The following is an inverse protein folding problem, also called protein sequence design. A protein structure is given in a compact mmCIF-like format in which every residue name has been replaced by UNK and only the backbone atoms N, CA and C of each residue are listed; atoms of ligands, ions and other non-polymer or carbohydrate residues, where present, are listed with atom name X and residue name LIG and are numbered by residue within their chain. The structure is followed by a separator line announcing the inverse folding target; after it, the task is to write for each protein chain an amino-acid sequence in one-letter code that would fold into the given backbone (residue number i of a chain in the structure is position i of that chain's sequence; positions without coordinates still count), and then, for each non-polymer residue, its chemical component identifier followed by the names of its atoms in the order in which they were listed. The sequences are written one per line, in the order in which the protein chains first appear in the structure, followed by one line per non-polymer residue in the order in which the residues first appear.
data_IF_973879128252
#
_entry.id   IF_973879128252
#
_cell.length_a   1.000
_cell.length_b   1.000
_cell.length_c   1.000
_cell.angle_alpha   90.00
_cell.angle_beta   90.00
_cell.angle_gamma   90.00
#
_symmetry.space_group_name_H-M   'P 1'
#
loop_
_entity.id
_entity.type
_entity.pdbx_description
1 polymer ?
#
# COMPACT_ATOMS: atom_id res chain seq x y z
N UNK A 1 4.74 -28.85 38.57
CA UNK A 1 5.69 -27.98 37.94
C UNK A 1 4.47 -26.80 37.37
N UNK A 2 4.19 -26.09 38.15
CA UNK A 2 2.73 -25.17 38.53
C UNK A 2 2.83 -24.14 36.64
N UNK A 3 1.69 -24.46 36.40
CA UNK A 3 1.18 -23.91 35.25
C UNK A 3 0.81 -22.12 35.49
N UNK A 4 0.95 -21.82 36.56
CA UNK A 4 0.86 -20.54 36.96
C UNK A 4 1.35 -19.50 36.47
N UNK A 5 2.90 -19.90 36.37
CA UNK A 5 3.99 -18.92 36.07
C UNK A 5 3.70 -17.80 34.76
N UNK A 6 3.22 -19.06 33.80
CA UNK A 6 2.98 -18.95 32.19
C UNK A 6 1.78 -17.76 32.44
N UNK A 7 1.28 -17.61 32.92
CA UNK A 7 -0.23 -16.78 32.90
C UNK A 7 0.24 -15.16 33.93
N UNK A 8 0.61 -15.63 34.84
CA UNK A 8 1.40 -14.42 34.82
C UNK A 8 2.67 -12.97 34.30
N UNK A 9 3.35 -14.20 33.13
CA UNK A 9 4.03 -13.89 32.13
C UNK A 9 3.49 -13.13 31.37
N UNK A 10 2.61 -13.90 30.55
CA UNK A 10 1.70 -13.42 29.64
C UNK A 10 0.63 -12.23 30.22
N UNK A 11 0.39 -12.25 31.40
CA UNK A 11 -0.54 -10.92 31.88
C UNK A 11 0.33 -9.56 31.60
N UNK A 12 1.80 -9.61 32.07
CA UNK A 12 2.76 -8.57 32.34
C UNK A 12 2.92 -7.91 30.59
N UNK A 13 3.02 -9.35 29.83
CA UNK A 13 3.39 -8.72 28.54
C UNK A 13 2.49 -8.41 27.70
N UNK A 14 1.00 -8.50 28.32
CA UNK A 14 -0.28 -8.04 27.49
C UNK A 14 -0.59 -6.52 28.19
N UNK A 15 0.04 -6.10 30.03
CA UNK A 15 0.13 -5.47 30.17
C UNK A 15 0.92 -4.11 29.12
N UNK A 16 2.11 -4.47 29.39
CA UNK A 16 3.31 -3.73 28.56
C UNK A 16 3.04 -3.92 26.74
N UNK A 17 2.37 -4.41 25.88
CA UNK A 17 1.60 -4.38 24.66
C UNK A 17 0.20 -3.07 25.19
N UNK A 18 -0.48 -2.98 26.10
CA UNK A 18 -1.16 -2.13 26.19
C UNK A 18 -0.55 -0.83 26.23
N UNK A 19 -0.06 -0.72 27.14
CA UNK A 19 0.82 0.47 27.71
C UNK A 19 1.86 1.20 26.36
N UNK A 20 1.90 0.47 25.77
CA UNK A 20 2.63 0.91 24.09
C UNK A 20 1.56 1.54 23.25
N UNK A 21 0.16 0.86 23.43
CA UNK A 21 -0.73 1.03 22.43
C UNK A 21 -1.38 2.65 22.78
N UNK A 22 -1.79 2.60 24.05
CA UNK A 22 -1.92 4.03 24.36
C UNK A 22 -1.05 5.29 24.19
N UNK A 23 0.10 4.88 24.13
CA UNK A 23 1.25 5.93 24.47
C UNK A 23 1.09 6.71 23.02
N UNK A 24 1.14 6.09 22.14
CA UNK A 24 1.47 6.83 21.04
C UNK A 24 0.52 7.68 20.08
N UNK A 25 -0.44 7.79 20.65
CA UNK A 25 -1.31 8.92 20.41
C UNK A 25 -1.43 10.60 21.13
N UNK A 26 -0.31 10.70 21.40
CA UNK A 26 -0.05 12.04 22.14
C UNK A 26 1.06 12.94 22.49
N UNK A 27 1.82 12.75 21.01
CA UNK A 27 2.32 13.93 20.74
C UNK A 27 3.14 14.09 19.40
N UNK A 28 2.52 15.05 18.71
CA UNK A 28 3.74 15.04 17.60
C UNK A 28 3.77 16.93 17.41
N UNK A 29 4.20 17.65 18.10
CA UNK A 29 4.99 19.17 18.30
C UNK A 29 4.91 19.57 16.92
N UNK A 30 4.90 21.06 17.31
CA UNK A 30 4.95 22.13 16.16
C UNK A 30 6.54 22.16 15.46
N UNK A 31 6.64 22.26 14.43
CA UNK A 31 7.72 23.16 13.38
C UNK A 31 8.55 23.85 14.11
N UNK A 32 9.85 23.78 13.57
CA UNK A 32 10.29 24.68 12.69
C UNK A 32 11.50 24.10 11.34
N UNK A 33 11.59 24.39 10.36
CA UNK A 33 12.17 24.67 9.08
C UNK A 33 13.96 24.46 9.49
N UNK A 34 14.36 23.95 8.29
CA UNK A 34 15.71 24.58 7.13
C UNK A 34 15.79 24.09 5.88
N UNK A 35 16.18 24.86 5.22
CA UNK A 35 16.61 24.79 3.77
C UNK A 35 17.43 23.92 3.10
N UNK A 36 17.41 23.12 2.20
CA UNK A 36 18.29 23.55 1.44
C UNK A 36 17.45 23.05 -0.16
N UNK A 37 17.39 23.69 -1.17
CA UNK A 37 16.99 22.84 -2.69
C UNK A 37 18.09 22.94 -3.44
N UNK A 38 17.94 22.37 -4.54
CA UNK A 38 18.87 22.28 -5.93
C UNK A 38 17.78 21.81 -6.74
N UNK A 39 17.74 22.40 -8.19
CA UNK A 39 16.94 22.39 -9.24
C UNK A 39 16.61 21.60 -10.34
N UNK A 40 15.57 21.49 -10.85
CA UNK A 40 15.09 20.73 -12.37
C UNK A 40 14.71 19.45 -12.36
N UNK A 41 13.10 19.60 -12.18
CA UNK A 41 12.24 19.24 -13.71
C UNK A 41 10.86 19.82 -12.93
N UNK A 42 10.21 19.99 -14.17
CA UNK A 42 8.80 20.88 -13.78
C UNK A 42 7.87 19.45 -14.16
N UNK A 43 6.82 18.79 -13.18
CA UNK A 43 6.30 17.94 -12.24
C UNK A 43 6.42 17.29 -11.29
N UNK A 44 5.46 17.63 -10.74
CA UNK A 44 4.23 16.51 -10.08
C UNK A 44 3.68 18.13 -8.42
N UNK A 45 2.52 18.63 -8.67
CA UNK A 45 1.91 19.02 -7.25
C UNK A 45 2.03 18.02 -6.57
N UNK A 46 2.65 18.02 -5.23
CA UNK A 46 2.51 17.13 -4.18
C UNK A 46 1.26 17.98 -3.45
N UNK A 47 0.04 17.93 -4.19
CA UNK A 47 -0.93 18.12 -3.06
C UNK A 47 -1.59 16.94 -1.97
N UNK A 48 -0.71 16.86 -1.47
CA UNK A 48 -0.99 16.31 0.01
C UNK A 48 -2.67 17.39 0.60
N UNK A 49 -3.64 16.89 0.21
CA UNK A 49 -4.90 17.17 0.38
C UNK A 49 -6.00 16.56 0.32
N UNK A 50 -6.58 15.98 1.22
CA UNK A 50 -7.77 15.03 1.36
C UNK A 50 -9.03 14.70 -0.31
N UNK A 51 -7.30 13.56 -0.42
CA UNK A 51 -6.97 13.22 -1.93
C UNK A 51 -8.00 12.80 -2.91
N UNK A 52 -7.58 12.99 -4.00
CA UNK A 52 -8.18 12.44 -5.37
C UNK A 52 -9.04 10.91 -5.36
N UNK A 53 -10.08 10.70 -5.13
CA UNK A 53 -10.71 9.35 -5.10
C UNK A 53 -9.59 8.63 -6.18
N UNK A 54 -9.14 6.94 -5.71
CA UNK A 54 -8.54 6.88 -6.85
C UNK A 54 -9.31 6.55 -8.03
N UNK A 55 -8.73 6.22 -9.42
CA UNK A 55 -9.70 5.93 -10.54
C UNK A 55 -9.62 4.22 -11.06
N UNK A 56 -9.91 4.05 -12.11
CA UNK A 56 -9.06 2.77 -12.66
C UNK A 56 -8.24 3.12 -13.89
N UNK A 57 -7.00 2.13 -13.87
CA UNK A 57 -6.11 1.89 -14.43
C UNK A 57 -5.32 2.94 -13.69
N UNK A 58 -5.25 3.49 -12.57
CA UNK A 58 -3.93 4.11 -11.70
C UNK A 58 -3.71 3.57 -10.76
N UNK A 59 -2.20 3.44 -10.85
CA UNK A 59 -1.30 2.81 -9.63
C UNK A 59 -1.21 3.64 -8.13
N UNK A 60 -1.40 3.07 -7.04
CA UNK A 60 -1.83 3.84 -6.09
C UNK A 60 -0.53 3.13 -4.97
N UNK A 61 -0.26 3.95 -3.84
CA UNK A 61 0.56 3.16 -2.67
C UNK A 61 -0.65 3.05 -2.14
N UNK A 62 -1.26 2.04 -0.98
CA UNK A 62 -2.32 1.88 -0.01
C UNK A 62 -1.84 0.93 0.64
N UNK A 63 -2.87 0.72 2.14
CA UNK A 63 -2.59 -0.39 2.76
C UNK A 63 -3.43 -1.27 2.53
N UNK A 64 -2.97 -2.11 1.76
CA UNK A 64 -3.31 -3.60 0.83
C UNK A 64 -3.37 -4.73 2.04
N UNK A 65 -4.48 -5.14 2.36
CA UNK A 65 -4.96 -6.63 3.23
C UNK A 65 -3.66 -7.66 2.41
N UNK A 66 -3.96 -8.87 3.77
CA UNK A 66 -2.96 -10.10 3.23
C UNK A 66 -4.04 -11.12 2.30
N UNK A 67 -3.54 -12.07 2.10
CA UNK A 67 -4.64 -13.20 1.80
C UNK A 67 -5.62 -13.91 2.84
N UNK A 68 -4.98 -14.22 4.03
CA UNK A 68 -4.95 -15.09 5.19
C UNK A 68 -4.67 -14.40 6.61
N UNK A 69 -4.22 -13.24 6.45
CA UNK A 69 -3.77 -12.58 7.98
C UNK A 69 -4.62 -11.35 8.08
N UNK A 70 -5.26 -10.98 9.08
CA UNK A 70 -5.71 -9.48 9.66
C UNK A 70 -4.57 -8.50 9.22
N UNK A 71 -4.75 -7.90 9.14
CA UNK A 71 -4.05 -6.15 8.31
C UNK A 71 -3.88 -6.39 7.02
N UNK A 72 -2.60 -5.28 7.33
CA UNK A 72 -2.30 -4.68 5.49
C UNK A 72 -0.91 -4.07 5.51
N UNK A 73 -0.60 -4.17 4.41
CA UNK A 73 1.03 -3.46 4.13
C UNK A 73 1.01 -2.24 3.24
N UNK A 74 1.56 -1.47 3.71
CA UNK A 74 1.80 0.25 2.28
C UNK A 74 2.38 -0.59 1.69
N UNK A 75 1.48 -0.97 0.04
CA UNK A 75 2.22 -1.49 -1.00
C UNK A 75 1.55 -0.79 -2.02
N UNK A 76 2.22 -0.76 -3.33
CA UNK A 76 1.59 -0.47 -4.51
C UNK A 76 0.47 -1.41 -5.17
N UNK A 77 -0.30 -1.03 -6.06
CA UNK A 77 -1.53 -1.73 -6.38
C UNK A 77 -1.86 -0.79 -7.45
N UNK A 78 -2.50 -1.67 -8.00
CA UNK A 78 -3.08 -1.29 -10.00
C UNK A 78 -4.94 -1.12 -9.20
N UNK A 79 -5.35 -0.46 -9.63
CA UNK A 79 -7.14 -0.31 -9.52
C UNK A 79 -7.69 -0.49 -10.39
N UNK A 80 -8.17 -1.76 -10.30
CA UNK A 80 -8.90 -2.26 -11.41
C UNK A 80 -10.08 -1.62 -11.64
N UNK A 81 -10.82 -0.98 -10.61
CA UNK A 81 -12.51 -0.73 -10.32
C UNK A 81 -12.46 -0.05 -9.32
N UNK A 82 -13.55 1.13 -8.72
CA UNK A 82 -14.32 1.75 -8.06
C UNK A 82 -15.85 1.73 -7.92
N UNK A 83 -16.28 1.04 -7.05
CA UNK A 83 -17.55 1.08 -6.76
C UNK A 83 -17.91 1.64 -5.12
N UNK A 84 -18.58 2.80 -5.13
CA UNK A 84 -18.56 3.19 -3.53
C UNK A 84 -17.24 3.39 -2.93
N UNK A 85 -17.09 3.53 -1.71
CA UNK A 85 -16.26 3.31 -0.81
C UNK A 85 -15.22 2.08 -0.89
N UNK A 86 -15.40 1.58 -1.92
CA UNK A 86 -14.74 0.47 -1.94
C UNK A 86 -13.76 0.02 -3.62
N UNK A 87 -12.58 -0.34 -3.91
CA UNK A 87 -11.62 0.04 -5.17
C UNK A 87 -11.54 -1.60 -5.13
N UNK A 88 -11.47 -2.34 -5.89
CA UNK A 88 -10.95 -3.67 -6.75
C UNK A 88 -9.38 -3.12 -6.89
N UNK A 89 -8.66 -3.84 -6.82
CA UNK A 89 -7.03 -4.07 -6.90
C UNK A 89 -6.50 -5.02 -7.17
N UNK A 90 -5.44 -4.87 -7.70
CA UNK A 90 -4.37 -6.26 -8.19
C UNK A 90 -3.37 -5.77 -7.22
N UNK A 91 -2.54 -6.52 -7.00
CA UNK A 91 -0.96 -6.17 -6.11
C UNK A 91 0.03 -5.83 -6.66
N UNK A 92 1.19 -5.06 -6.61
CA UNK A 92 2.48 -5.11 -7.32
C UNK A 92 3.23 -5.62 -6.16
N UNK A 93 4.35 -6.43 -6.36
CA UNK A 93 4.95 -6.52 -5.70
C UNK A 93 6.46 -6.90 -6.01
N UNK A 94 7.91 -6.56 -5.29
CA UNK A 94 9.12 -6.41 -6.00
C UNK A 94 9.78 -7.61 -5.80
N UNK A 95 8.96 -9.22 -5.38
CA UNK A 95 9.47 -10.59 -5.46
C UNK A 95 8.65 -11.04 -6.45
N UNK A 96 9.41 -12.12 -7.37
CA UNK A 96 8.75 -12.32 -7.83
C UNK A 96 8.61 -14.12 -7.84
N UNK A 97 7.23 -14.59 -7.87
CA UNK A 97 6.80 -15.61 -7.79
C UNK A 97 6.42 -16.52 -9.21
N UNK A 98 7.20 -17.81 -9.38
CA UNK A 98 6.86 -17.74 -10.67
C UNK A 98 5.72 -19.41 -10.12
N UNK A 99 5.44 -19.44 -9.06
CA UNK A 99 4.61 -20.51 -9.12
C UNK A 99 3.31 -20.00 -9.08
N UNK A 100 2.67 -18.92 -8.81
CA UNK A 100 1.49 -18.02 -9.44
C UNK A 100 1.09 -17.96 -10.78
N UNK A 101 0.05 -17.67 -11.06
CA UNK A 101 -0.21 -17.58 -12.29
C UNK A 101 -0.70 -15.96 -12.61
N UNK A 102 -0.32 -15.53 -13.99
CA UNK A 102 -0.90 -14.28 -14.11
C UNK A 102 0.28 -13.42 -13.07
N UNK A 103 1.58 -13.40 -13.47
CA UNK A 103 2.39 -12.40 -12.95
C UNK A 103 3.18 -11.86 -13.93
N UNK A 104 2.63 -10.61 -14.20
CA UNK A 104 3.25 -9.39 -15.32
C UNK A 104 4.16 -8.72 -14.73
N UNK A 105 5.54 -8.49 -15.54
CA UNK A 105 6.50 -7.86 -15.16
C UNK A 105 6.16 -6.09 -16.02
N UNK A 106 6.29 -5.40 -14.47
CA UNK A 106 6.07 -3.83 -14.90
C UNK A 106 7.48 -3.78 -15.41
N UNK A 107 7.48 -2.48 -16.30
CA UNK A 107 8.85 -1.76 -16.72
C UNK A 107 9.16 -0.78 -15.31
N UNK A 108 10.49 -0.64 -15.08
CA UNK A 108 11.31 -0.12 -14.35
C UNK A 108 10.53 1.30 -13.67
N UNK A 109 10.40 1.63 -12.64
CA UNK A 109 10.02 3.08 -12.02
C UNK A 109 7.74 3.32 -11.94
N UNK A 110 7.75 2.03 -12.72
CA UNK A 110 6.06 2.04 -12.64
C UNK A 110 5.56 2.33 -11.47
N UNK A 111 6.20 1.90 -10.03
CA UNK A 111 6.08 2.04 -9.09
C UNK A 111 6.51 3.22 -8.13
N UNK A 112 7.27 4.22 -8.97
CA UNK A 112 7.57 5.40 -8.02
C UNK A 112 7.99 4.61 -6.96
N UNK A 113 8.68 3.63 -6.95
CA UNK A 113 9.90 3.44 -5.94
C UNK A 113 11.40 3.86 -5.97
N UNK A 114 12.08 4.42 -5.04
CA UNK A 114 13.34 5.52 -5.19
C UNK A 114 14.60 4.36 -5.55
N UNK A 115 14.58 2.89 -5.71
CA UNK A 115 15.57 2.40 -6.48
C UNK A 115 15.27 1.25 -7.84
N UNK A 116 14.41 1.85 -8.24
CA UNK A 116 14.23 0.99 -9.45
C UNK A 116 13.95 0.15 -9.59
N UNK A 117 13.79 -1.35 -8.52
CA UNK A 117 13.19 -2.38 -8.51
C UNK A 117 12.57 -3.15 -9.71
N UNK A 118 12.88 -4.28 -10.28
CA UNK A 118 11.57 -4.88 -10.76
C UNK A 118 10.34 -5.04 -10.21
N UNK A 119 9.37 -5.22 -10.63
CA UNK A 119 8.33 -4.73 -10.22
C UNK A 119 6.85 -5.46 -10.82
N UNK A 120 6.54 -6.19 -10.36
CA UNK A 120 5.49 -7.56 -10.85
C UNK A 120 4.23 -7.50 -10.36
N UNK A 121 3.10 -7.45 -11.29
CA UNK A 121 1.96 -6.80 -10.88
C UNK A 121 1.06 -8.72 -10.57
N UNK A 122 0.20 -8.93 -10.18
CA UNK A 122 -0.35 -9.68 -8.95
C UNK A 122 -1.42 -10.25 -9.83
N UNK A 123 -2.28 -10.61 -10.75
CA UNK A 123 -3.34 -10.80 -11.24
C UNK A 123 -4.78 -11.94 -10.83
N UNK A 124 -3.84 -12.87 -10.70
CA UNK A 124 -4.55 -14.13 -10.11
C UNK A 124 -5.37 -13.48 -8.81
N UNK A 125 -4.91 -12.72 -7.90
CA UNK A 125 -5.59 -12.22 -6.55
C UNK A 125 -5.78 -10.90 -6.48
N UNK A 126 -7.17 -10.55 -6.70
CA UNK A 126 -7.51 -9.27 -6.26
C UNK A 126 -8.05 -8.67 -4.83
N UNK A 127 -8.04 -7.82 -4.90
CA UNK A 127 -8.36 -7.27 -3.43
C UNK A 127 -9.30 -6.26 -3.50
N UNK A 128 -9.78 -5.75 -2.22
CA UNK A 128 -11.34 -4.74 -1.69
C UNK A 128 -10.12 -4.19 -0.86
N UNK A 129 -9.86 -2.76 -1.49
CA UNK A 129 -9.51 -1.71 -0.80
C UNK A 129 -10.16 -0.47 -0.29
N UNK A 130 -10.24 -0.33 0.78
CA UNK A 130 -11.49 1.17 1.12
C UNK A 130 -10.52 2.52 0.54
N UNK A 131 -11.52 3.09 -0.05
CA UNK A 131 -11.07 4.15 -0.83
C UNK A 131 -10.34 5.24 0.25
N UNK A 132 -10.53 5.47 1.38
CA UNK A 132 -9.96 5.72 2.87
C UNK A 132 -8.14 5.43 2.58
N UNK A 133 -8.34 4.17 2.41
CA UNK A 133 -6.58 3.66 2.85
C UNK A 133 -5.35 4.00 1.38
N UNK A 134 -6.01 4.62 0.25
CA UNK A 134 -5.27 4.86 -0.24
C UNK A 134 -4.45 6.51 -0.18
N UNK A 135 -2.82 6.63 -0.49
CA UNK A 135 -2.25 7.57 0.24
C UNK A 135 -1.58 7.88 -0.89
N UNK A 136 -0.79 7.40 -1.97
CA UNK A 136 0.40 7.93 -2.59
C UNK A 136 -0.29 7.70 -3.74
N UNK A 137 -1.14 8.49 -5.15
CA UNK A 137 -1.06 8.42 -6.18
C UNK A 137 0.46 8.17 -6.87
N UNK A 138 0.50 7.04 -7.91
CA UNK A 138 2.11 6.80 -8.92
C UNK A 138 2.04 7.28 -10.37
N UNK A 139 0.82 6.82 -11.02
CA UNK A 139 0.54 7.47 -12.01
C UNK A 139 -0.89 6.97 -12.95
N UNK A 140 -1.45 6.51 -13.40
CA UNK A 140 -1.82 5.83 -15.00
C UNK A 140 -0.66 4.95 -15.62
N UNK A 141 -1.13 3.37 -15.34
CA UNK A 141 -0.47 2.65 -16.24
C UNK A 141 -0.62 2.62 -17.70
N UNK A 142 0.37 1.88 -18.49
CA UNK A 142 0.62 1.83 -19.69
C UNK A 142 -0.69 1.01 -20.32
N UNK A 143 -0.89 1.98 -21.48
CA UNK A 143 -2.69 1.51 -22.17
C UNK A 143 -2.37 -0.03 -22.37
N UNK A 144 -1.26 -0.48 -23.12
CA UNK A 144 -1.42 -1.97 -23.53
C UNK A 144 -1.45 -3.05 -22.42
N UNK A 145 -0.94 -3.04 -21.27
CA UNK A 145 -0.69 -2.90 -20.18
C UNK A 145 -2.35 -3.63 -19.31
N UNK A 146 -2.66 -2.30 -19.70
CA UNK A 146 -4.17 -1.65 -19.10
C UNK A 146 -5.36 -2.25 -20.16
N UNK A 147 -5.14 -2.65 -20.96
CA UNK A 147 -6.10 -4.02 -21.63
C UNK A 147 -5.63 -5.05 -21.77
N UNK A 148 -4.77 -5.38 -21.09
CA UNK A 148 -4.66 -6.77 -20.87
C UNK A 148 -5.57 -7.32 -19.93
N UNK A 149 -5.48 -6.44 -18.88
CA UNK A 149 -6.28 -6.64 -17.36
C UNK A 149 -7.61 -5.51 -16.67
N UNK A 150 -7.78 -4.96 -17.82
CA UNK A 150 -8.98 -4.60 -17.44
C UNK A 150 -10.35 -5.08 -17.29
N UNK A 151 -9.88 -6.24 -18.07
CA UNK A 151 -11.35 -7.16 -18.41
C UNK A 151 -11.39 -8.38 -16.97
N UNK A 152 -10.58 -7.95 -15.85
CA UNK A 152 -10.01 -8.54 -14.19
C UNK A 152 -11.21 -8.29 -13.11
N UNK A 153 -11.70 -6.76 -14.19
CA UNK A 153 -12.66 -5.98 -13.00
C UNK A 153 -14.01 -6.52 -13.06
N UNK A 154 -14.15 -6.94 -14.25
CA UNK A 154 -15.89 -7.94 -14.12
C UNK A 154 -16.18 -7.45 -15.41
#
# INVERSE_FOLDING_TARGET
MDTSWWLALAAVVLLALVATLVDGWGRRGRRPAARTRPPGRPGRRLVGGRGTRPRPAEIWWANVPYEDMDGGKDRPCLVLMVRGERATVAKITSKYHDERAGVIPLPPGAVGDAHGRPSFLETDELREVAVGEFRRRVGVVDPVLWDQVRHLAG
#
